data_IF_240983231258
#
_entry.id   IF_240983231258
#
_cell.length_a   1.000
_cell.length_b   1.000
_cell.length_c   1.000
_cell.angle_alpha   90.00
_cell.angle_beta   90.00
_cell.angle_gamma   90.00
#
_symmetry.space_group_name_H-M   'P 1'
#
loop_
_entity.id
_entity.type
_entity.pdbx_description
1 polymer ?
#
# COMPACT_ATOMS: atom_id res chain seq x y z
N UNK A 1 -14.63 4.84 -12.40
CA UNK A 1 -14.10 4.17 -11.49
C UNK A 1 -14.80 2.34 -11.18
N UNK A 2 -14.26 1.10 -10.95
CA UNK A 2 -15.49 0.39 -10.99
C UNK A 2 -15.76 0.23 -9.22
N UNK A 3 -15.47 1.06 -8.57
CA UNK A 3 -15.93 1.45 -7.34
C UNK A 3 -16.53 2.63 -7.27
N UNK A 4 -17.76 2.87 -5.81
CA UNK A 4 -18.28 4.07 -5.31
C UNK A 4 -17.08 4.98 -4.81
N UNK A 5 -16.94 5.91 -5.15
CA UNK A 5 -15.69 6.99 -4.45
C UNK A 5 -16.30 8.03 -3.67
N UNK A 6 -16.03 7.71 -2.52
CA UNK A 6 -16.56 8.76 -1.34
C UNK A 6 -15.43 9.35 -0.50
N UNK A 7 -15.37 10.26 -0.12
CA UNK A 7 -14.42 10.52 0.71
C UNK A 7 -14.74 9.99 2.06
N UNK A 8 -13.42 9.73 2.94
CA UNK A 8 -13.24 8.90 3.98
C UNK A 8 -12.25 9.15 4.99
N UNK A 9 -11.85 9.23 6.25
CA UNK A 9 -11.16 8.79 7.21
C UNK A 9 -10.72 7.49 7.04
N UNK A 10 -9.27 7.45 6.71
CA UNK A 10 -8.37 6.51 7.54
C UNK A 10 -7.24 6.62 8.30
N UNK A 11 -6.69 5.48 8.81
CA UNK A 11 -5.85 5.36 9.77
C UNK A 11 -4.30 4.64 8.94
N UNK A 12 -3.35 4.81 9.04
CA UNK A 12 -2.24 4.95 8.39
C UNK A 12 -0.91 4.52 9.26
N UNK A 13 -0.70 3.02 9.47
CA UNK A 13 0.45 3.21 10.35
C UNK A 13 1.71 2.75 9.29
N UNK A 14 3.05 3.45 9.63
CA UNK A 14 3.88 3.42 9.42
C UNK A 14 5.17 3.74 9.95
N UNK A 15 6.83 3.86 9.68
CA UNK A 15 7.81 4.64 10.21
C UNK A 15 7.88 5.96 10.36
N UNK A 16 9.07 6.88 11.13
CA UNK A 16 9.29 7.82 10.96
C UNK A 16 9.59 8.37 9.85
N UNK A 17 10.39 7.51 9.25
CA UNK A 17 11.19 7.89 7.74
C UNK A 17 9.84 7.54 6.63
N UNK A 18 9.05 7.03 6.90
CA UNK A 18 7.70 6.76 6.21
C UNK A 18 6.62 8.25 6.02
N UNK A 19 6.46 8.76 7.27
CA UNK A 19 5.93 9.74 7.34
C UNK A 19 6.13 10.77 6.89
N UNK A 20 7.82 11.33 6.12
CA UNK A 20 8.08 12.19 5.15
C UNK A 20 7.91 11.86 3.55
N UNK A 21 7.31 10.55 3.52
CA UNK A 21 7.11 10.27 2.24
C UNK A 21 5.96 10.57 2.00
N UNK A 22 5.14 10.07 3.25
CA UNK A 22 3.86 10.10 3.11
C UNK A 22 3.13 11.75 3.10
N UNK A 23 4.20 12.65 3.08
CA UNK A 23 4.00 13.86 3.61
C UNK A 23 3.82 14.44 1.73
N UNK A 24 4.66 14.06 1.37
CA UNK A 24 4.80 14.22 0.24
C UNK A 24 4.06 13.63 -0.85
N UNK A 25 3.17 12.83 -0.81
CA UNK A 25 2.25 12.32 -1.20
C UNK A 25 0.77 13.07 -1.09
N UNK A 26 0.79 13.96 -0.39
CA UNK A 26 -0.44 14.44 -0.48
C UNK A 26 -1.08 14.93 -1.37
N UNK A 27 -2.25 15.00 -1.64
CA UNK A 27 -3.53 15.74 -2.87
C UNK A 27 -2.65 15.02 -3.93
N UNK A 28 -1.56 14.26 -4.25
CA UNK A 28 -1.42 13.13 -5.30
C UNK A 28 -2.32 12.60 -5.92
N UNK A 29 -1.96 11.53 -6.84
CA UNK A 29 -2.78 10.35 -7.29
C UNK A 29 -2.21 9.58 -6.89
N UNK A 30 -1.42 9.40 -5.99
CA UNK A 30 -0.68 8.13 -4.70
C UNK A 30 -1.74 7.25 -4.20
N UNK A 31 -1.26 5.84 -4.40
CA UNK A 31 -2.71 5.45 -3.38
C UNK A 31 -1.69 5.31 -1.86
N UNK A 32 -2.74 5.11 -0.98
CA UNK A 32 -2.20 4.06 0.31
C UNK A 32 -3.30 2.84 1.11
N UNK A 33 -2.35 2.15 1.46
CA UNK A 33 -3.32 1.03 2.35
C UNK A 33 -3.96 2.19 3.97
N UNK A 34 -5.41 2.08 4.30
CA UNK A 34 -5.43 2.21 5.66
C UNK A 34 -6.71 1.57 6.16
N UNK A 35 -6.88 1.69 7.57
CA UNK A 35 -7.66 0.99 8.26
C UNK A 35 -8.43 1.77 9.10
N UNK A 36 -10.10 1.66 8.51
CA UNK A 36 -11.24 2.47 9.88
C UNK A 36 -11.90 1.69 10.61
N UNK A 37 -11.59 0.25 10.88
CA UNK A 37 -11.99 -0.12 11.95
C UNK A 37 -10.81 -1.57 12.37
N UNK A 38 -10.61 -1.88 13.31
CA UNK A 38 -9.59 -2.28 14.19
C UNK A 38 -10.11 -3.19 15.20
N UNK A 39 -9.96 -4.61 15.52
CA UNK A 39 -9.82 -4.78 17.04
C UNK A 39 -8.72 -4.74 17.69
N UNK A 40 -8.62 -5.53 18.84
CA UNK A 40 -7.55 -5.07 20.14
C UNK A 40 -6.23 -5.24 19.35
N UNK A 41 -6.40 -6.79 19.16
CA UNK A 41 -5.06 -6.93 18.83
C UNK A 41 -4.59 -6.54 17.05
N UNK A 42 -5.16 -6.12 16.24
CA UNK A 42 -5.01 -4.88 15.39
C UNK A 42 -4.01 -3.51 15.93
N UNK A 43 -5.27 -3.14 16.84
CA UNK A 43 -4.58 -1.87 17.07
C UNK A 43 -3.50 -1.71 17.45
N UNK A 44 -2.83 -3.31 18.62
CA UNK A 44 -1.62 -3.66 18.85
C UNK A 44 -0.84 -3.88 17.85
N UNK A 45 -1.18 -4.17 16.57
CA UNK A 45 -0.28 -4.08 14.93
C UNK A 45 -0.21 -2.96 14.55
N UNK A 46 -0.66 -2.50 14.61
CA UNK A 46 -0.93 -1.05 14.11
C UNK A 46 0.24 -0.12 14.86
N UNK A 47 0.32 -0.25 16.00
CA UNK A 47 1.37 0.54 17.53
C UNK A 47 2.58 -0.44 17.11
N UNK A 48 3.20 -1.75 16.84
CA UNK A 48 3.79 -1.99 16.16
C UNK A 48 4.39 -1.79 14.61
N UNK A 49 3.37 -1.57 14.04
CA UNK A 49 3.46 -1.58 12.85
C UNK A 49 3.20 -2.49 12.04
N UNK A 50 2.65 -3.18 10.98
CA UNK A 50 1.73 -3.92 10.12
C UNK A 50 2.80 -4.63 9.53
N UNK A 51 3.71 -4.05 8.76
CA UNK A 51 4.92 -3.83 7.92
C UNK A 51 6.15 -3.70 7.96
N UNK A 52 6.26 -2.65 8.79
CA UNK A 52 7.20 -2.22 9.43
C UNK A 52 7.43 -2.14 10.85
N UNK A 53 8.66 -1.62 11.56
CA UNK A 53 8.74 -1.50 12.86
C UNK A 53 8.47 -0.32 13.18
N UNK A 54 7.15 0.20 12.39
CA UNK A 54 6.21 1.64 13.33
C UNK A 54 6.75 2.71 13.56
N UNK A 55 5.95 2.90 14.58
CA UNK A 55 6.41 4.08 15.49
C UNK A 55 5.91 5.62 15.07
N UNK A 56 5.00 5.67 13.75
CA UNK A 56 4.07 6.94 13.56
C UNK A 56 2.98 6.23 12.99
N UNK A 57 1.72 7.02 13.11
CA UNK A 57 -0.01 6.74 12.40
C UNK A 57 -0.51 7.93 12.36
N UNK A 58 -1.04 8.49 11.34
CA UNK A 58 -1.66 9.20 10.51
C UNK A 58 -2.79 8.62 10.26
N UNK A 59 -3.88 10.08 11.00
CA UNK A 59 -5.23 9.85 10.46
C UNK A 59 -5.03 10.70 9.17
N UNK A 60 -5.71 10.32 7.83
CA UNK A 60 -6.31 11.32 7.20
C UNK A 60 -7.15 11.17 6.79
N UNK A 61 -7.54 12.11 5.33
CA UNK A 61 -8.75 12.57 5.17
C UNK A 61 -8.44 11.95 3.60
N UNK A 62 -8.85 11.27 2.64
CA UNK A 62 -9.41 11.05 0.68
C UNK A 62 -10.16 10.77 0.38
N UNK A 63 -9.94 10.53 -0.56
CA UNK A 63 -10.74 9.62 -1.52
C UNK A 63 -10.94 7.68 -1.38
N UNK A 64 -11.73 7.30 -0.79
CA UNK A 64 -11.70 6.22 -1.01
C UNK A 64 -11.76 5.53 -2.47
N UNK A 65 -11.39 4.71 -2.90
CA UNK A 65 -11.29 3.96 -4.15
C UNK A 65 -11.30 2.62 -4.15
N UNK A 66 -11.16 1.69 -2.86
CA UNK A 66 -11.30 0.83 -2.27
C UNK A 66 -11.46 0.61 -1.12
N UNK A 67 -12.48 -0.59 -0.43
CA UNK A 67 -12.97 -0.68 0.94
C UNK A 67 -12.91 -2.29 0.97
N UNK A 68 -12.15 -2.53 1.75
CA UNK A 68 -12.88 -4.46 1.88
C UNK A 68 -13.26 -4.27 3.39
N UNK A 69 -13.77 -5.52 4.27
CA UNK A 69 -13.99 -5.94 5.39
C UNK A 69 -13.19 -6.46 6.09
N UNK A 70 -12.03 -6.53 5.53
CA UNK A 70 -10.62 -7.82 5.81
C UNK A 70 -9.41 -7.38 5.05
N UNK A 71 -8.03 -7.52 5.62
CA UNK A 71 -6.94 -6.99 4.63
C UNK A 71 -6.62 -8.25 3.66
N UNK A 72 -6.90 -7.27 2.71
CA UNK A 72 -6.70 -7.88 0.63
C UNK A 72 -5.01 -7.94 0.25
N UNK A 73 -4.33 -7.82 1.26
CA UNK A 73 -2.74 -7.86 0.97
C UNK A 73 -2.46 -6.60 -0.20
N UNK A 74 -2.89 -5.48 -0.59
CA UNK A 74 -2.56 -4.94 -1.62
C UNK A 74 -1.13 -4.90 -2.15
N UNK A 75 -0.79 -4.53 -2.98
CA UNK A 75 1.16 -4.33 -3.29
C UNK A 75 1.22 -2.87 -3.84
N UNK A 76 2.04 -2.17 -3.46
CA UNK A 76 2.24 -0.88 -3.69
C UNK A 76 3.36 -0.88 -5.05
N UNK A 77 3.32 -0.34 -6.04
CA UNK A 77 4.17 -0.52 -7.04
C UNK A 77 5.10 0.69 -7.11
N UNK A 78 5.85 0.58 -8.11
CA UNK A 78 7.04 2.18 -7.63
C UNK A 78 6.12 3.00 -7.92
N UNK A 79 5.29 3.15 -8.91
CA UNK A 79 4.43 4.81 -9.34
C UNK A 79 3.10 5.44 -7.81
N UNK A 80 3.47 4.55 -7.12
CA UNK A 80 2.76 4.48 -5.95
C UNK A 80 0.99 4.21 -6.05
N UNK A 81 0.96 3.30 -7.21
CA UNK A 81 -0.47 2.86 -7.15
C UNK A 81 -0.33 1.37 -6.86
N UNK A 82 -1.56 0.77 -5.69
CA UNK A 82 -1.68 -0.40 -5.09
C UNK A 82 -3.24 -1.19 -6.09
N UNK A 83 -2.55 -2.58 -6.31
CA UNK A 83 -2.51 -3.77 -6.84
C UNK A 83 -3.23 -4.55 -5.92
N UNK A 84 -4.38 -5.37 -6.63
CA UNK A 84 -5.10 -6.96 -5.65
C UNK A 84 -5.06 -7.75 -6.87
N UNK A 85 -4.35 -9.20 -6.17
CA UNK A 85 -4.45 -9.90 -7.01
C UNK A 85 -6.14 -10.05 -7.24
N UNK A 86 -6.43 -10.61 -8.95
CA UNK A 86 -7.90 -10.95 -9.22
C UNK A 86 -8.07 -11.97 -8.64
N UNK A 87 -7.05 -13.19 -8.09
CA UNK A 87 -7.51 -14.56 -7.40
C UNK A 87 -8.70 -13.92 -6.18
N UNK A 88 -8.22 -13.21 -5.32
CA UNK A 88 -8.77 -12.54 -3.96
C UNK A 88 -10.23 -12.36 -4.63
N UNK A 89 -10.70 -12.50 -5.93
CA UNK A 89 -11.66 -11.57 -6.54
C UNK A 89 -12.72 -13.14 -6.90
N UNK A 90 -12.25 -14.49 -6.67
CA UNK A 90 -12.84 -15.53 -7.19
C UNK A 90 -13.72 -16.05 -7.00
N UNK A 91 -14.21 -15.93 -5.85
CA UNK A 91 -15.88 -15.95 -4.94
C UNK A 91 -16.56 -15.40 -5.53
N UNK A 92 -16.47 -13.92 -6.00
CA UNK A 92 -17.22 -12.97 -6.52
C UNK A 92 -17.38 -13.29 -7.62
N UNK A 93 -16.34 -14.00 -8.76
CA UNK A 93 -15.96 -14.09 -9.49
C UNK A 93 -16.00 -15.18 -10.58
N UNK A 94 -16.80 -16.42 -10.36
CA UNK A 94 -15.94 -17.93 -10.46
C UNK A 94 -15.89 -18.14 -11.48
N UNK A 95 -15.88 -17.42 -12.72
CA UNK A 95 -15.80 -17.52 -14.44
C UNK A 95 -14.68 -17.01 -14.29
N UNK A 96 -13.83 -15.72 -13.18
CA UNK A 96 -12.55 -14.76 -13.34
C UNK A 96 -11.08 -15.50 -14.14
N UNK A 97 -11.27 -16.86 -13.66
CA UNK A 97 -10.22 -17.23 -14.29
C UNK A 97 -10.03 -18.27 -16.31
N UNK A 98 -11.34 -18.45 -16.37
CA UNK A 98 -11.87 -18.99 -17.46
C UNK A 98 -11.30 -17.91 -18.60
N UNK A 99 -12.24 -16.52 -17.90
CA UNK A 99 -12.06 -15.76 -19.04
C UNK A 99 -10.86 -14.70 -19.05
N UNK A 100 -9.78 -14.95 -17.96
CA UNK A 100 -8.76 -14.21 -17.87
C UNK A 100 -8.01 -15.34 -18.92
N UNK A 101 -8.23 -16.45 -19.31
CA UNK A 101 -7.41 -17.76 -19.71
C UNK A 101 -7.73 -17.21 -21.30
N UNK A 102 -9.18 -17.00 -21.52
CA UNK A 102 -9.53 -16.66 -22.87
C UNK A 102 -9.17 -15.50 -23.32
N UNK A 103 -9.15 -13.98 -22.69
CA UNK A 103 -8.43 -13.18 -22.79
C UNK A 103 -7.04 -12.96 -23.40
N UNK A 104 -6.02 -14.02 -22.13
CA UNK A 104 -4.56 -14.24 -23.07
C UNK A 104 -4.53 -14.56 -24.20
N UNK A 105 -5.38 -15.81 -24.34
CA UNK A 105 -5.88 -16.27 -25.88
C UNK A 105 -5.61 -15.17 -26.74
N UNK A 106 -6.78 -14.44 -26.85
CA UNK A 106 -7.36 -13.36 -27.55
C UNK A 106 -5.92 -12.34 -27.73
N UNK A 107 -5.80 -12.38 -27.23
CA UNK A 107 -3.62 -11.23 -26.94
C UNK A 107 -2.90 -11.60 -27.73
N UNK A 108 -2.74 -13.18 -27.73
CA UNK A 108 -1.54 -13.92 -28.22
C UNK A 108 -2.15 -14.15 -29.71
N UNK A 109 -3.31 -14.14 -30.10
CA UNK A 109 -3.68 -14.64 -31.17
C UNK A 109 -3.78 -13.48 -32.00
N UNK A 110 -3.82 -12.19 -31.29
CA UNK A 110 -3.92 -11.23 -32.02
C UNK A 110 -2.32 -10.36 -32.15
N UNK A 111 -1.25 -10.41 -31.45
CA UNK A 111 -0.11 -9.98 -31.20
C UNK A 111 0.95 -11.17 -32.33
N UNK A 112 0.78 -12.36 -32.02
CA UNK A 112 1.70 -13.46 -32.60
C UNK A 112 1.99 -12.98 -33.93
N UNK A 113 1.24 -12.44 -34.77
CA UNK A 113 2.22 -12.14 -36.10
C UNK A 113 2.94 -11.03 -36.22
N UNK A 114 3.43 -10.01 -35.19
CA UNK A 114 4.32 -9.32 -34.66
C UNK A 114 5.40 -9.85 -33.65
N UNK A 115 4.84 -10.85 -32.76
CA UNK A 115 6.07 -11.97 -31.85
C UNK A 115 6.85 -12.65 -33.06
N UNK A 116 6.16 -13.28 -34.05
CA UNK A 116 6.59 -14.15 -34.67
C UNK A 116 8.16 -13.53 -35.83
N UNK A 117 7.66 -12.06 -35.78
CA UNK A 117 8.83 -10.96 -36.75
C UNK A 117 10.26 -11.21 -35.74
N UNK A 118 9.39 -10.63 -34.81
CA UNK A 118 10.66 -9.81 -33.57
C UNK A 118 11.71 -11.24 -33.24
N UNK A 119 10.70 -12.07 -33.25
CA UNK A 119 11.18 -13.66 -32.41
C UNK A 119 12.42 -14.28 -33.82
N UNK A 120 12.22 -14.44 -34.90
CA UNK A 120 12.72 -14.51 -36.43
C UNK A 120 13.73 -13.46 -36.05
N UNK A 121 13.98 -12.23 -36.06
CA UNK A 121 14.80 -11.32 -35.75
C UNK A 121 15.90 -11.31 -34.64
N UNK A 122 15.42 -11.94 -33.90
CA UNK A 122 16.40 -12.09 -32.37
C UNK A 122 17.29 -13.37 -32.85
N UNK A 123 15.96 -14.81 -32.85
CA UNK A 123 16.93 -15.73 -32.59
C UNK A 123 17.44 -16.69 -33.71
N UNK A 124 16.98 -15.77 -34.84
CA UNK A 124 17.09 -16.61 -36.24
C UNK A 124 16.07 -17.89 -36.82
N UNK A 125 15.38 -18.02 -35.96
CA UNK A 125 14.86 -19.39 -35.96
C UNK A 125 12.97 -18.91 -36.26
N UNK A 126 11.94 -19.43 -36.49
CA UNK A 126 10.75 -19.24 -36.48
C UNK A 126 9.55 -19.80 -35.26
N UNK A 127 9.19 -18.60 -34.60
CA UNK A 127 8.18 -19.05 -33.47
C UNK A 127 7.18 -20.50 -34.09
N UNK A 128 7.70 -21.40 -33.13
CA UNK A 128 6.62 -22.59 -33.67
C UNK A 128 5.47 -22.83 -32.36
N UNK A 129 5.67 -22.17 -31.11
CA UNK A 129 4.35 -22.10 -30.08
C UNK A 129 4.57 -20.70 -29.54
N UNK A 130 3.97 -19.82 -29.82
CA UNK A 130 3.77 -18.19 -28.40
C UNK A 130 3.03 -18.55 -27.52
N UNK A 131 3.65 -18.27 -26.37
CA UNK A 131 2.63 -18.35 -25.36
C UNK A 131 2.72 -16.19 -24.95
N UNK A 132 1.34 -16.25 -24.26
CA UNK A 132 0.93 -14.63 -24.02
C UNK A 132 2.58 -14.52 -22.65
N UNK A 133 3.09 -15.26 -22.08
CA UNK A 133 4.93 -15.18 -21.57
C UNK A 133 5.70 -15.01 -22.27
N UNK A 134 5.89 -14.72 -23.46
CA UNK A 134 6.67 -14.53 -24.54
C UNK A 134 6.49 -13.82 -24.91
N UNK A 135 5.40 -12.54 -25.31
CA UNK A 135 5.07 -10.94 -25.14
C UNK A 135 5.57 -10.49 -24.59
N UNK A 136 6.77 -10.64 -23.07
CA UNK A 136 7.52 -10.27 -22.51
C UNK A 136 8.80 -9.72 -22.59
N UNK A 137 9.29 -10.68 -23.36
CA UNK A 137 10.85 -10.48 -24.10
C UNK A 137 10.91 -9.26 -24.95
N UNK A 138 9.96 -8.90 -25.53
CA UNK A 138 9.73 -7.67 -26.16
C UNK A 138 8.99 -6.38 -26.03
N UNK A 139 9.75 -5.18 -25.63
CA UNK A 139 9.16 -4.13 -24.76
C UNK A 139 7.96 -3.82 -25.63
N UNK A 140 7.88 -3.63 -26.62
CA UNK A 140 7.08 -3.04 -27.28
C UNK A 140 5.98 -3.62 -27.34
N UNK A 141 5.87 -4.99 -28.18
CA UNK A 141 4.88 -6.12 -27.57
C UNK A 141 4.27 -6.35 -26.45
N UNK A 142 4.80 -6.21 -25.26
CA UNK A 142 5.00 -5.91 -23.88
C UNK A 142 3.79 -5.42 -23.34
N UNK A 143 4.39 -4.24 -23.62
CA UNK A 143 3.48 -2.95 -23.29
C UNK A 143 2.15 -3.19 -24.67
N UNK A 144 1.69 -3.13 -25.44
CA UNK A 144 0.41 -3.67 -25.95
C UNK A 144 0.06 -4.78 -25.52
N UNK A 145 0.52 -5.30 -25.29
CA UNK A 145 -0.28 -6.68 -24.28
C UNK A 145 -0.91 -6.30 -23.12
N UNK A 146 -0.09 -5.47 -22.20
CA UNK A 146 -0.54 -5.05 -20.34
C UNK A 146 -1.73 -4.01 -21.31
N UNK A 147 -1.59 -3.20 -21.97
CA UNK A 147 -2.77 -2.42 -22.41
C UNK A 147 -3.65 -3.11 -22.53
N UNK A 148 -4.03 -3.88 -23.91
CA UNK A 148 -5.12 -4.64 -24.14
C UNK A 148 -5.60 -5.57 -22.85
N UNK A 149 -4.72 -6.49 -22.03
CA UNK A 149 -5.21 -6.90 -20.67
C UNK A 149 -5.80 -6.23 -20.07
N UNK A 150 -5.39 -4.98 -19.64
CA UNK A 150 -6.30 -3.98 -18.72
C UNK A 150 -7.64 -3.52 -19.39
N UNK A 151 -7.66 -3.19 -20.82
CA UNK A 151 -8.86 -2.34 -21.39
C UNK A 151 -9.97 -3.85 -21.76
N UNK A 152 -9.43 -4.76 -21.94
CA UNK A 152 -10.36 -6.67 -21.81
C UNK A 152 -10.95 -6.86 -20.43
N UNK A 153 -10.02 -6.59 -19.16
CA UNK A 153 -10.60 -6.91 -18.18
C UNK A 153 -11.45 -5.70 -17.43
N UNK A 154 -10.93 -4.71 -17.84
CA UNK A 154 -11.89 -3.62 -17.75
C UNK A 154 -12.85 -3.34 -18.25
N UNK A 155 -13.51 -3.76 -19.83
CA UNK A 155 -14.27 -5.02 -20.49
C UNK A 155 -15.61 -5.90 -19.56
N UNK A 156 -14.78 -6.70 -18.87
CA UNK A 156 -15.04 -8.16 -18.22
C UNK A 156 -16.02 -7.06 -17.04
N UNK A 157 -15.22 -6.84 -16.37
CA UNK A 157 -15.63 -6.07 -15.21
C UNK A 157 -17.01 -5.39 -15.38
N UNK A 158 -16.67 -4.04 -16.01
CA UNK A 158 -17.99 -3.50 -16.76
C UNK A 158 -19.29 -4.06 -17.04
N UNK A 159 -19.23 -5.67 -17.57
CA UNK A 159 -20.15 -6.06 -18.07
C UNK A 159 -20.89 -6.87 -17.53
N UNK A 160 -20.32 -7.44 -15.93
CA UNK A 160 -20.62 -7.63 -15.16
C UNK A 160 -21.37 -7.40 -14.03
N UNK A 161 -21.90 -6.16 -14.22
CA UNK A 161 -22.78 -5.26 -12.88
C UNK A 161 -21.71 -5.42 -11.82
N UNK A 162 -20.30 -5.14 -11.80
CA UNK A 162 -19.65 -5.33 -10.86
C UNK A 162 -19.27 -4.23 -9.39
N UNK A 163 -20.26 -3.46 -9.89
CA UNK A 163 -19.62 -1.89 -8.41
C UNK A 163 -19.97 -2.78 -7.67
N UNK A 164 -21.47 -3.10 -7.20
CA UNK A 164 -21.91 -4.18 -5.98
C UNK A 164 -20.95 -5.54 -5.93
N UNK A 165 -20.84 -6.43 -6.61
CA UNK A 165 -20.37 -7.11 -6.30
C UNK A 165 -18.73 -7.24 -6.45
N UNK A 166 -18.03 -6.28 -6.36
CA UNK A 166 -16.11 -6.18 -6.21
C UNK A 166 -16.48 -5.65 -4.71
N UNK A 167 -17.30 -4.49 -4.42
CA UNK A 167 -17.54 -4.05 -3.55
C UNK A 167 -18.02 -5.15 -1.97
N UNK A 168 -18.58 -6.23 -2.66
CA UNK A 168 -19.38 -7.35 -1.69
C UNK A 168 -18.27 -8.38 -1.72
N UNK A 169 -17.00 -8.41 -2.74
CA UNK A 169 -16.34 -9.68 -2.80
C UNK A 169 -15.67 -9.50 -1.47
N UNK A 170 -15.07 -8.40 -0.92
CA UNK A 170 -14.68 -8.28 0.55
C UNK A 170 -15.75 -8.10 1.75
N UNK A 171 -16.78 -7.80 1.19
CA UNK A 171 -17.66 -8.17 2.86
C UNK A 171 -17.75 -9.13 3.25
N UNK A 172 -18.08 -8.81 4.49
CA UNK A 172 -17.76 -10.16 5.74
C UNK A 172 -19.48 -9.87 5.86
N UNK A 173 -19.83 -11.38 6.37
CA UNK A 173 -20.92 -11.51 6.69
C UNK A 173 -21.13 -10.53 8.31
N UNK A 174 -20.17 -10.23 9.00
CA UNK A 174 -19.68 -9.51 10.27
C UNK A 174 -18.23 -9.11 10.39
N UNK A 175 -18.00 -7.76 9.84
CA UNK A 175 -16.65 -7.37 9.36
C UNK A 175 -16.09 -6.62 10.50
N UNK A 176 -17.09 -7.09 12.02
CA UNK A 176 -16.38 -6.45 13.30
C UNK A 176 -16.31 -7.86 13.98
N UNK A 177 -16.33 -9.04 13.52
CA UNK A 177 -15.57 -10.25 14.17
C UNK A 177 -14.43 -10.52 14.51
N UNK A 178 -13.78 -10.63 15.43
CA UNK A 178 -12.14 -10.65 15.41
C UNK A 178 -11.53 -11.99 15.29
N UNK A 179 -12.51 -13.01 15.45
CA UNK A 179 -12.26 -13.94 14.99
C UNK A 179 -12.12 -14.56 13.96
N UNK A 180 -12.24 -13.78 12.83
CA UNK A 180 -12.02 -13.92 11.23
C UNK A 180 -11.19 -13.00 10.74
N UNK A 181 -11.02 -11.73 11.47
CA UNK A 181 -10.32 -10.59 10.38
C UNK A 181 -9.21 -9.36 11.97
N UNK A 182 -8.28 -9.03 12.32
CA UNK A 182 -7.76 -8.34 12.94
C UNK A 182 -7.79 -6.70 12.82
N UNK A 183 -8.57 -6.21 11.31
CA UNK A 183 -8.75 -5.24 10.61
C UNK A 183 -8.75 -4.94 9.55
N UNK A 184 -10.03 -4.32 8.83
CA UNK A 184 -9.93 -4.04 7.41
C UNK A 184 -9.12 -3.06 6.41
N UNK A 185 -8.77 -3.57 5.11
CA UNK A 185 -8.35 -2.79 4.34
C UNK A 185 -9.22 -1.78 3.20
N UNK A 186 -8.73 -0.23 3.16
CA UNK A 186 -9.09 0.77 2.83
C UNK A 186 -8.35 1.35 1.51
N UNK A 187 -8.37 1.54 0.62
CA UNK A 187 -6.94 2.41 -0.10
C UNK A 187 -7.75 3.93 -0.72
N UNK A 188 -6.68 4.51 -0.01
CA UNK A 188 -7.66 6.07 -0.19
C UNK A 188 -6.36 6.51 -1.22
N UNK A 189 -7.23 7.94 -2.02
CA UNK A 189 -5.78 8.32 -2.78
C UNK A 189 -6.36 10.19 -2.64
N UNK A 190 -5.42 11.06 -3.09
CA UNK A 190 -5.67 12.27 -2.88
C UNK A 190 -6.12 12.90 -2.07
N UNK A 191 -5.53 12.43 -0.28
CA UNK A 191 -5.28 12.36 0.44
C UNK A 191 -4.50 13.43 1.75
N UNK A 192 -5.18 14.12 2.49
CA UNK A 192 -4.23 15.04 3.29
C UNK A 192 -4.62 14.42 4.42
N UNK A 193 -2.98 14.94 5.47
CA UNK A 193 -3.14 14.07 6.72
C UNK A 193 -3.22 15.25 7.32
N UNK A 194 -4.88 15.03 8.30
CA UNK A 194 -5.60 15.40 9.51
C UNK A 194 -4.51 15.33 11.09
N UNK A 195 -4.17 14.13 11.18
CA UNK A 195 -3.24 14.22 12.44
C UNK A 195 -2.32 12.63 11.85
N UNK A 196 -1.15 13.27 12.93
CA UNK A 196 -0.03 12.63 13.30
C UNK A 196 0.23 12.18 14.29
N UNK A 197 0.13 10.88 14.97
CA UNK A 197 0.93 10.68 16.25
C UNK A 197 2.25 9.94 16.21
N UNK A 198 3.37 10.11 17.12
CA UNK A 198 4.55 9.97 17.13
C UNK A 198 5.19 9.04 18.40
N UNK A 199 5.36 8.00 18.45
CA UNK A 199 5.93 7.41 19.56
C UNK A 199 7.19 7.94 19.57
N UNK A 200 7.27 8.62 21.27
CA UNK A 200 8.22 9.62 21.96
C UNK A 200 9.59 8.37 22.13
N UNK A 201 8.97 6.85 22.65
CA UNK A 201 10.38 6.03 22.52
C UNK A 201 11.25 5.74 21.19
N UNK A 202 10.28 5.81 20.18
CA UNK A 202 10.47 4.91 19.00
C UNK A 202 11.52 6.59 18.12
N UNK A 203 11.34 7.32 18.87
CA UNK A 203 11.83 8.12 18.42
C UNK A 203 13.03 9.00 19.14
N UNK A 204 13.36 8.59 20.10
CA UNK A 204 14.60 9.04 21.32
C UNK A 204 15.31 7.32 21.09
N UNK A 205 15.19 6.03 20.18
CA UNK A 205 16.19 5.37 20.13
C UNK A 205 16.69 5.93 19.18
N UNK A 206 16.50 6.50 18.38
CA UNK A 206 17.33 7.35 17.29
C UNK A 206 18.22 8.73 17.59
N UNK A 207 17.83 9.22 18.81
CA UNK A 207 18.36 10.21 19.23
C UNK A 207 19.37 9.84 20.21
N UNK A 208 19.41 8.79 21.19
CA UNK A 208 20.44 8.55 22.27
C UNK A 208 21.70 8.51 21.90
N UNK A 209 22.07 7.84 21.30
CA UNK A 209 23.12 7.36 20.40
C UNK A 209 24.27 9.04 20.04
N UNK A 210 23.91 10.05 21.35
CA UNK A 210 25.22 11.67 20.56
C UNK A 210 25.42 11.91 21.72
N UNK A 211 24.40 11.44 23.34
CA UNK A 211 25.12 12.05 24.47
C UNK A 211 25.18 11.18 25.94
N UNK A 212 26.81 10.62 25.27
CA UNK A 212 27.41 10.16 26.09
C UNK A 212 28.53 10.40 26.70
N UNK A 213 29.45 10.92 27.54
CA UNK A 213 30.62 11.02 28.12
C UNK A 213 31.78 10.05 28.18
N UNK A 214 31.56 9.24 27.26
CA UNK A 214 32.45 8.09 27.54
C UNK A 214 32.91 8.26 25.41
N UNK A 215 34.55 7.72 25.46
CA UNK A 215 35.38 7.79 24.37
C UNK A 215 34.78 6.16 23.44
N UNK A 216 33.67 6.52 22.72
CA UNK A 216 33.07 5.36 21.62
C UNK A 216 32.40 6.06 20.54
N UNK A 217 32.99 6.28 19.42
CA UNK A 217 32.58 6.87 18.44
C UNK A 217 30.70 6.41 18.00
N UNK A 218 30.28 7.34 17.96
CA UNK A 218 28.66 7.13 17.65
C UNK A 218 28.36 6.06 16.52
N UNK A 219 29.60 6.50 15.64
CA UNK A 219 29.74 5.40 14.07
C UNK A 219 29.59 3.82 15.23
N UNK A 220 30.10 3.20 15.39
CA UNK A 220 30.40 1.82 16.01
C UNK A 220 29.13 0.84 16.24
N UNK A 221 28.17 1.77 16.90
CA UNK A 221 27.04 0.98 18.18
C UNK A 221 25.69 1.22 16.90
N UNK A 222 25.50 2.27 16.11
CA UNK A 222 24.63 2.35 14.74
C UNK A 222 24.88 1.05 14.16
N UNK A 223 26.09 0.71 13.32
CA UNK A 223 26.51 0.03 12.74
C UNK A 223 26.57 -1.64 12.86
N UNK A 224 26.03 -1.72 14.18
CA UNK A 224 26.24 -3.17 14.92
C UNK A 224 24.57 -3.52 15.60
N UNK A 225 23.64 -2.78 15.51
CA UNK A 225 22.38 -2.24 16.14
C UNK A 225 21.35 -2.94 14.36
N UNK A 226 22.10 -1.74 13.37
CA UNK A 226 21.34 -2.01 12.35
C UNK A 226 22.54 -2.00 11.04
N UNK A 227 23.10 -3.26 10.58
CA UNK A 227 24.00 -3.37 9.75
C UNK A 227 22.97 -3.38 8.37
N UNK A 228 21.95 -2.78 7.85
CA UNK A 228 21.22 -2.77 6.71
C UNK A 228 20.92 -0.88 6.98
N UNK A 229 20.64 -0.51 7.67
CA UNK A 229 20.31 1.08 7.76
C UNK A 229 21.39 1.98 8.00
N UNK A 230 22.29 2.63 7.19
CA UNK A 230 23.52 3.45 8.04
C UNK A 230 22.69 4.92 8.31
N UNK A 231 21.57 5.18 7.73
CA UNK A 231 21.05 6.39 7.73
C UNK A 231 20.94 7.02 9.04
N UNK A 232 21.51 7.05 10.42
CA UNK A 232 21.67 7.90 11.40
C UNK A 232 22.05 8.62 11.47
N UNK A 233 23.31 8.89 10.53
CA UNK A 233 24.36 10.11 11.42
C UNK A 233 23.51 11.42 10.52
N UNK A 234 23.26 11.54 8.87
CA UNK A 234 22.74 12.56 8.17
C UNK A 234 21.25 13.26 8.48
N UNK A 235 20.68 12.85 10.05
CA UNK A 235 19.27 12.80 10.09
C UNK A 235 19.12 14.89 10.60
N UNK A 236 18.12 15.57 10.22
CA UNK A 236 17.68 16.77 10.94
C UNK A 236 17.51 17.08 12.14
N UNK A 237 18.00 17.35 13.40
CA UNK A 237 17.63 17.44 14.70
C UNK A 237 16.65 17.32 14.75
N UNK A 238 15.07 16.73 15.96
CA UNK A 238 14.11 16.38 15.93
C UNK A 238 13.10 17.69 16.23
N UNK A 239 13.78 18.73 16.75
CA UNK A 239 13.21 19.68 16.93
C UNK A 239 12.62 20.77 15.52
N UNK A 240 13.64 21.18 14.38
CA UNK A 240 13.39 21.17 13.56
C UNK A 240 12.36 20.50 12.20
N UNK A 241 12.92 19.30 12.38
CA UNK A 241 12.22 18.42 11.50
C UNK A 241 10.34 18.25 12.31
N UNK A 242 10.35 18.38 13.31
CA UNK A 242 8.39 18.01 13.63
C UNK A 242 7.76 19.51 13.46
N UNK A 243 8.81 21.09 13.62
CA UNK A 243 8.33 21.94 13.33
C UNK A 243 7.85 21.92 11.55
N UNK A 244 8.75 21.89 10.46
CA UNK A 244 8.42 21.34 9.21
C UNK A 244 7.44 20.44 9.06
N UNK A 245 7.39 19.56 9.98
CA UNK A 245 5.81 18.36 9.89
C UNK A 245 4.73 19.42 10.34
N UNK A 246 4.45 20.23 11.53
CA UNK A 246 3.36 20.99 11.38
C UNK A 246 3.20 21.55 10.37
N UNK A 247 4.20 22.39 9.83
CA UNK A 247 3.82 22.83 8.54
C UNK A 247 2.92 22.39 7.22
N UNK A 248 2.71 21.28 7.47
CA UNK A 248 2.26 20.31 6.38
C UNK A 248 1.38 19.30 6.27
N UNK A 249 1.15 19.39 7.79
CA UNK A 249 -0.31 18.70 8.43
C UNK A 249 -1.23 19.08 9.25
N UNK A 250 -2.21 18.53 9.14
CA UNK A 250 -3.45 19.38 10.24
C UNK A 250 -2.64 19.45 11.77
N UNK A 251 -2.36 17.97 12.55
CA UNK A 251 -1.71 18.72 13.94
C UNK A 251 -0.92 17.44 14.08
N UNK A 252 0.37 17.33 14.85
CA UNK A 252 1.39 16.65 15.52
C UNK A 252 1.17 16.31 17.01
N UNK A 253 0.87 15.15 17.30
CA UNK A 253 0.76 14.80 18.81
C UNK A 253 2.54 13.99 18.95
N UNK A 254 2.87 14.00 20.11
CA UNK A 254 4.17 13.42 20.21
C UNK A 254 3.30 12.56 21.94
N UNK A 255 3.75 10.97 22.10
CA UNK A 255 2.75 10.41 23.07
C UNK A 255 3.85 8.97 23.35
N UNK A 256 3.89 8.82 24.98
CA UNK A 256 4.69 8.35 25.31
C UNK A 256 4.37 6.58 24.65
N UNK A 257 4.94 5.38 25.20
CA UNK A 257 4.67 4.08 24.33
C UNK A 257 3.18 3.94 25.22
N UNK A 258 3.37 3.72 26.57
CA UNK A 258 1.97 3.27 27.39
C UNK A 258 0.79 4.38 27.09
N UNK A 259 0.75 5.73 26.73
CA UNK A 259 -0.71 6.29 25.77
C UNK A 259 -0.58 6.41 24.21
N UNK A 260 0.30 5.90 23.73
CA UNK A 260 0.48 5.63 22.25
C UNK A 260 -1.08 4.50 21.77
N UNK A 261 -1.32 3.05 21.91
CA UNK A 261 -2.19 2.24 22.27
C UNK A 261 -3.52 3.40 22.24
N UNK A 262 -3.57 3.26 23.60
CA UNK A 262 -4.85 4.61 23.42
C UNK A 262 -4.94 5.75 22.20
N UNK A 263 -4.02 5.96 22.04
CA UNK A 263 -4.60 7.48 20.79
C UNK A 263 -4.44 6.83 19.62
N UNK A 264 -3.80 5.44 19.28
CA UNK A 264 -4.21 4.74 18.27
C UNK A 264 -5.70 4.46 18.10
N UNK A 265 -6.38 3.98 19.14
CA UNK A 265 -7.62 3.32 19.06
C UNK A 265 -8.88 4.94 19.38
N UNK A 266 -8.32 6.07 19.36
CA UNK A 266 -8.80 7.25 19.27
C UNK A 266 -9.26 7.54 17.81
N UNK A 267 -7.56 7.51 17.17
CA UNK A 267 -7.70 7.50 15.52
C UNK A 267 -9.04 6.69 14.83
N UNK A 268 -8.56 5.58 15.19
CA UNK A 268 -9.66 4.64 14.76
C UNK A 268 -11.02 4.68 14.85
N UNK A 269 -11.04 5.29 16.18
CA UNK A 269 -13.02 5.73 16.57
C UNK A 269 -12.69 6.52 15.88
N UNK A 270 -12.25 7.41 15.53
CA UNK A 270 -12.49 9.05 14.86
C UNK A 270 -12.85 8.45 13.40
N UNK A 271 -11.97 7.06 12.70
CA UNK A 271 -12.07 7.54 11.38
C UNK A 271 -13.48 6.36 11.06
N UNK A 272 -13.65 5.85 12.25
CA UNK A 272 -14.77 5.24 11.61
C UNK A 272 -16.45 5.75 12.07
N UNK A 273 -16.43 7.01 12.28
CA UNK A 273 -17.68 7.95 12.50
C UNK A 273 -17.88 8.57 10.93
#
# INVERSE_FOLDING_TARGET
CITEVKNMYGVHSTTINGKKKLVELQGSSAQISTVDWASKEGIKTLVSGVATEGGAVALIKGLAIFEADEDIYSYQDNQGRRWVEIMNFKDAFPTIGNEIDKIKLKIINRLEPELSKLWQKEYGKPLTQGSFPDLARFGSTSNKAIRMFFDEIEKFLKKTSTQGKMKNAFKMKSAEDSSVTDWNENIITKFKIETVIFNKNRLAVRFKDVDMDGEYSASDVLAKLFPDDPAATDREPFGPFIEKFRKKVGSVILTSQDDFETRIKELVDTANM
#
